data_IF_176422016911
#
_entry.id   IF_176422016911
#
_cell.length_a   1.000
_cell.length_b   1.000
_cell.length_c   1.000
_cell.angle_alpha   90.00
_cell.angle_beta   90.00
_cell.angle_gamma   90.00
#
_symmetry.space_group_name_H-M   'P 1'
#
loop_
_entity.id
_entity.type
_entity.pdbx_description
1 polymer ?
#
# COMPACT_ATOMS: atom_id res chain seq x y z
N UNK A 1 -20.17 10.24 0.61
CA UNK A 1 -19.18 10.02 -0.56
C UNK A 1 -18.12 9.67 0.45
N UNK A 2 -17.12 9.02 -0.05
CA UNK A 2 -16.00 8.88 0.12
C UNK A 2 -14.77 9.78 -0.09
N UNK A 3 -14.20 10.56 0.75
CA UNK A 3 -12.98 11.40 0.30
C UNK A 3 -11.63 10.85 0.78
N UNK A 4 -10.74 10.31 0.22
CA UNK A 4 -9.67 10.11 0.97
C UNK A 4 -8.29 10.86 0.68
N UNK A 5 -8.34 12.20 1.57
CA UNK A 5 -7.02 13.08 1.43
C UNK A 5 -5.90 12.44 2.21
N UNK A 6 -4.60 12.94 1.49
CA UNK A 6 -3.15 12.42 1.72
C UNK A 6 -3.21 13.13 3.19
N UNK A 7 -2.26 12.61 3.73
CA UNK A 7 -1.72 12.38 5.27
C UNK A 7 -1.40 14.29 5.26
N UNK A 8 -1.01 15.18 4.80
CA UNK A 8 -0.44 16.39 4.40
C UNK A 8 -1.91 17.01 4.40
N UNK A 9 -2.90 16.13 3.24
CA UNK A 9 -4.12 17.28 3.42
C UNK A 9 -5.52 17.13 4.49
N UNK A 10 -5.31 15.93 5.07
CA UNK A 10 -6.01 15.64 6.60
C UNK A 10 -6.68 16.54 7.28
N UNK A 11 -5.57 17.82 7.46
CA UNK A 11 -6.06 18.89 8.43
C UNK A 11 -7.17 19.90 7.88
N UNK A 12 -6.90 20.33 6.24
CA UNK A 12 -8.03 20.72 5.98
C UNK A 12 -9.97 19.97 5.82
N UNK A 13 -9.71 18.67 5.98
CA UNK A 13 -11.13 18.08 6.00
C UNK A 13 -11.30 17.70 7.53
N UNK A 14 -10.46 18.60 8.77
CA UNK A 14 -10.82 18.41 9.67
C UNK A 14 -12.22 18.87 10.41
N UNK A 15 -12.73 19.20 9.71
CA UNK A 15 -14.67 19.59 10.36
C UNK A 15 -15.72 18.67 9.71
N UNK A 16 -15.14 17.73 9.02
CA UNK A 16 -16.32 16.93 8.06
C UNK A 16 -16.19 15.19 8.99
N UNK A 17 -17.52 14.75 8.47
CA UNK A 17 -17.55 13.52 9.29
C UNK A 17 -16.17 12.80 8.92
N UNK A 18 -15.53 12.02 10.08
CA UNK A 18 -14.23 10.90 9.68
C UNK A 18 -15.40 10.00 9.43
N UNK A 19 -14.94 8.58 8.90
CA UNK A 19 -15.30 7.29 8.39
C UNK A 19 -15.26 6.69 9.51
N UNK A 20 -16.92 5.66 10.10
CA UNK A 20 -16.93 5.04 11.25
C UNK A 20 -15.70 3.78 11.24
N UNK A 21 -15.31 3.51 10.08
CA UNK A 21 -14.24 2.53 10.37
C UNK A 21 -13.44 2.72 9.02
N UNK A 22 -11.73 2.48 8.98
CA UNK A 22 -10.97 2.51 8.27
C UNK A 22 -11.33 1.43 7.24
N UNK A 23 -11.40 -0.07 7.39
CA UNK A 23 -11.82 -1.25 6.69
C UNK A 23 -13.44 -1.03 5.53
N UNK A 24 -14.22 -0.28 6.73
CA UNK A 24 -15.56 0.09 6.33
C UNK A 24 -15.62 0.65 4.79
N UNK A 25 -14.96 1.94 4.96
CA UNK A 25 -14.92 2.95 3.99
C UNK A 25 -13.80 2.56 2.66
N UNK A 26 -13.03 1.86 2.86
CA UNK A 26 -12.01 0.80 1.92
C UNK A 26 -12.79 0.24 0.43
N UNK A 27 -13.61 -0.76 1.89
CA UNK A 27 -14.65 -1.46 1.21
C UNK A 27 -16.01 -1.27 0.17
N UNK A 28 -16.59 -0.20 0.86
CA UNK A 28 -17.48 0.86 0.14
C UNK A 28 -16.49 1.90 -1.45
N UNK A 29 -15.16 2.21 -1.17
CA UNK A 29 -14.78 2.64 -1.96
C UNK A 29 -14.38 2.00 -3.18
N UNK A 30 -13.66 0.65 -2.83
CA UNK A 30 -13.68 -0.84 -3.58
C UNK A 30 -14.88 -0.80 -4.33
N UNK A 31 -15.93 -1.13 -3.98
CA UNK A 31 -17.31 -1.20 -4.43
C UNK A 31 -18.61 -0.58 -5.47
N UNK A 32 -17.81 0.90 -5.01
CA UNK A 32 -18.08 1.95 -5.79
C UNK A 32 -17.06 3.40 -5.82
N UNK A 33 -16.65 2.88 -6.68
CA UNK A 33 -15.59 3.50 -6.97
C UNK A 33 -15.52 4.92 -7.74
N UNK A 34 -16.63 5.32 -8.36
CA UNK A 34 -17.06 6.71 -8.89
C UNK A 34 -17.66 7.36 -7.61
N UNK A 35 -17.87 6.81 -5.90
CA UNK A 35 -18.44 7.68 -5.62
C UNK A 35 -17.42 7.95 -4.32
N UNK A 36 -15.66 7.81 -4.76
CA UNK A 36 -15.06 7.82 -4.03
C UNK A 36 -13.95 8.34 -4.42
N UNK A 37 -12.93 9.94 -3.62
CA UNK A 37 -11.84 10.66 -4.70
C UNK A 37 -10.63 10.48 -3.70
N UNK A 38 -9.77 10.68 -4.12
CA UNK A 38 -8.56 11.03 -3.17
C UNK A 38 -7.98 12.99 -3.18
N UNK A 39 -7.75 13.27 -2.47
CA UNK A 39 -7.35 14.81 -2.59
C UNK A 39 -5.96 14.91 -2.07
N UNK A 40 -6.08 16.12 -2.72
CA UNK A 40 -4.12 16.64 -1.78
C UNK A 40 -4.16 18.16 -2.07
N UNK A 41 -3.37 18.68 -1.39
CA UNK A 41 -3.34 20.40 -2.38
C UNK A 41 -1.86 20.43 -2.74
N UNK A 42 -1.72 21.76 -3.28
CA UNK A 42 -0.82 22.64 -3.61
C UNK A 42 -0.83 24.17 -2.89
N UNK A 43 0.34 24.64 -3.07
CA UNK A 43 0.55 26.02 -2.59
C UNK A 43 1.03 26.78 -3.72
N UNK A 44 -0.35 27.59 -4.64
CA UNK A 44 0.00 28.93 -5.41
C UNK A 44 -0.14 30.26 -4.59
N UNK A 45 1.47 30.78 -4.90
CA UNK A 45 0.78 32.20 -4.26
C UNK A 45 0.08 32.15 -2.92
N UNK A 46 1.28 31.50 -2.38
CA UNK A 46 0.47 30.99 -1.17
C UNK A 46 -1.31 30.28 -0.58
N UNK A 47 -1.52 30.72 -1.30
CA UNK A 47 -2.89 30.34 -1.62
C UNK A 47 -2.90 28.30 -1.40
N UNK A 48 -3.52 28.10 -0.50
CA UNK A 48 -3.58 26.26 -0.93
C UNK A 48 -5.45 25.93 -1.90
N UNK A 49 -4.39 25.26 -3.22
CA UNK A 49 -5.15 24.72 -4.25
C UNK A 49 -5.69 23.22 -4.25
N UNK A 50 -6.66 22.89 -4.21
CA UNK A 50 -7.28 21.35 -3.41
C UNK A 50 -7.61 20.66 -4.74
N UNK A 51 -6.71 19.77 -4.79
CA UNK A 51 -7.13 18.58 -5.76
C UNK A 51 -7.68 17.90 -5.63
N UNK A 52 -8.64 17.38 -6.14
CA UNK A 52 -9.70 15.86 -5.92
C UNK A 52 -9.54 15.03 -6.93
N UNK A 53 -9.11 13.72 -7.20
CA UNK A 53 -9.41 12.64 -8.22
C UNK A 53 -10.27 11.87 -8.44
N UNK A 54 -11.42 11.94 -8.93
CA UNK A 54 -12.27 10.43 -9.02
C UNK A 54 -11.66 9.07 -9.11
N UNK A 55 -11.51 7.87 -8.02
CA UNK A 55 -10.97 7.10 -8.08
C UNK A 55 -11.78 6.00 -9.58
N UNK A 56 -12.56 6.40 -9.72
CA UNK A 56 -12.70 5.05 -10.95
C UNK A 56 -12.10 6.17 -12.38
N UNK A 57 -12.99 7.10 -12.38
CA UNK A 57 -12.93 7.84 -14.03
C UNK A 57 -11.24 8.81 -13.53
N UNK A 58 -10.62 9.10 -13.20
CA UNK A 58 -9.31 9.57 -12.85
C UNK A 58 -10.04 11.44 -12.90
N UNK A 59 -10.69 11.53 -13.15
CA UNK A 59 -11.31 13.38 -13.44
C UNK A 59 -11.23 14.11 -11.78
N UNK A 60 -10.40 15.24 -12.51
CA UNK A 60 -10.05 16.08 -12.06
C UNK A 60 -10.86 16.92 -11.30
N UNK A 61 -10.73 17.18 -9.64
CA UNK A 61 -11.66 18.82 -9.67
C UNK A 61 -10.90 19.25 -8.81
N UNK A 62 -10.86 21.04 -9.29
CA UNK A 62 -9.77 21.89 -8.66
C UNK A 62 -10.45 22.95 -7.82
N UNK A 63 -10.34 22.88 -6.57
CA UNK A 63 -11.02 24.07 -6.03
C UNK A 63 -9.67 25.07 -5.30
N UNK A 64 -9.50 26.46 -5.83
CA UNK A 64 -8.40 27.63 -5.67
C UNK A 64 -9.40 28.07 -4.97
N UNK A 65 -7.86 28.69 -3.73
CA UNK A 65 -7.91 29.55 -2.62
C UNK A 65 -8.66 28.94 -1.62
N UNK A 66 -8.40 27.78 -1.10
CA UNK A 66 -8.90 27.17 0.00
C UNK A 66 -8.56 27.65 1.45
N UNK A 67 -8.93 28.28 2.33
CA UNK A 67 -8.91 28.93 3.00
C UNK A 67 -9.29 28.24 4.65
N UNK A 68 -8.91 28.85 5.39
CA UNK A 68 -8.73 27.73 7.18
C UNK A 68 -10.40 28.32 7.18
N UNK A 69 -11.55 29.33 7.17
CA UNK A 69 -12.71 29.61 6.92
C UNK A 69 -13.64 28.44 5.88
N UNK A 70 -12.86 28.01 5.26
CA UNK A 70 -13.89 26.81 4.05
C UNK A 70 -14.09 25.90 4.84
N UNK A 71 -13.34 25.67 5.52
CA UNK A 71 -13.36 24.18 6.17
C UNK A 71 -14.56 23.48 6.87
N UNK A 72 -15.37 24.38 7.11
CA UNK A 72 -16.85 24.20 7.76
C UNK A 72 -17.94 24.07 6.62
N UNK A 73 -17.43 24.47 5.40
CA UNK A 73 -18.35 24.44 3.96
C UNK A 73 -17.84 23.69 3.00
N UNK A 74 -16.75 22.35 3.38
CA UNK A 74 -15.80 22.00 2.75
C UNK A 74 -16.44 20.90 1.67
N UNK A 75 -17.08 20.59 2.73
CA UNK A 75 -18.25 19.70 1.97
C UNK A 75 -19.43 20.19 0.69
N UNK A 76 -19.86 21.24 1.11
CA UNK A 76 -20.23 22.06 -0.09
C UNK A 76 -19.48 22.68 -1.61
N UNK A 77 -17.91 22.94 -1.03
CA UNK A 77 -17.13 23.54 -1.93
C UNK A 77 -17.02 22.12 -2.89
N UNK A 78 -16.72 21.06 -2.24
CA UNK A 78 -16.66 19.61 -3.34
C UNK A 78 -18.08 19.39 -3.81
N UNK A 79 -19.19 19.47 -3.84
CA UNK A 79 -19.98 18.92 -4.51
C UNK A 79 -20.10 20.13 -5.51
N UNK A 80 -20.13 21.49 -4.96
CA UNK A 80 -20.02 22.42 -6.29
C UNK A 80 -18.69 22.20 -7.30
N UNK A 81 -17.75 22.11 -7.20
CA UNK A 81 -17.13 21.58 -7.59
C UNK A 81 -17.16 20.48 -8.39
N UNK A 82 -17.46 19.20 -8.23
CA UNK A 82 -18.10 17.92 -8.76
C UNK A 82 -19.04 18.21 -9.85
N UNK A 83 -20.42 19.14 -9.22
CA UNK A 83 -21.03 19.67 -10.07
C UNK A 83 -20.70 20.78 -11.28
N UNK A 84 -19.86 21.18 -11.21
CA UNK A 84 -19.24 22.21 -12.59
C UNK A 84 -18.77 21.57 -13.29
N UNK A 85 -18.27 20.57 -13.36
CA UNK A 85 -16.78 19.66 -13.92
C UNK A 85 -17.51 18.67 -14.61
N UNK A 86 -18.78 18.05 -13.66
CA UNK A 86 -19.44 16.65 -14.37
C UNK A 86 -20.77 17.49 -15.28
N UNK A 87 -20.91 18.76 -14.96
CA UNK A 87 -22.16 19.74 -16.08
C UNK A 87 -20.90 20.14 -17.38
N UNK A 88 -19.92 20.37 -17.48
CA UNK A 88 -19.05 20.01 -18.40
C UNK A 88 -18.39 19.50 -19.90
N UNK A 89 -18.79 17.89 -18.61
CA UNK A 89 -18.43 16.83 -19.89
C UNK A 89 -19.56 15.90 -20.04
N UNK A 90 -20.49 15.74 -19.31
CA UNK A 90 -22.45 15.50 -19.41
C UNK A 90 -23.12 15.94 -19.46
N UNK A 91 -23.13 17.44 -19.27
CA UNK A 91 -24.59 18.06 -19.94
C UNK A 91 -25.84 17.83 -19.19
N UNK A 92 -25.69 16.50 -18.36
CA UNK A 92 -27.40 15.97 -17.85
C UNK A 92 -27.06 15.84 -16.22
N UNK A 93 -27.84 17.15 -16.00
CA UNK A 93 -28.35 17.62 -14.64
C UNK A 93 -28.56 17.14 -13.56
N UNK A 94 -29.95 16.37 -14.29
CA UNK A 94 -30.61 15.44 -13.65
C UNK A 94 -29.43 13.37 -12.91
N UNK A 95 -28.78 13.62 -13.87
CA UNK A 95 -28.06 12.43 -13.92
C UNK A 95 -27.25 12.93 -12.42
N UNK A 96 -27.05 14.11 -12.81
CA UNK A 96 -25.50 14.87 -11.48
C UNK A 96 -26.12 14.42 -10.64
N UNK A 97 -27.19 15.73 -10.23
CA UNK A 97 -28.20 15.40 -9.03
C UNK A 97 -28.28 13.93 -8.35
N UNK A 98 -28.51 13.10 -9.26
CA UNK A 98 -28.95 11.67 -8.99
C UNK A 98 -27.53 11.09 -8.33
N UNK A 99 -26.51 11.30 -9.00
CA UNK A 99 -24.85 11.05 -8.39
C UNK A 99 -24.56 11.64 -7.42
N UNK A 100 -25.13 12.61 -6.65
CA UNK A 100 -24.89 13.75 -5.71
C UNK A 100 -25.70 13.16 -4.49
N UNK A 101 -27.24 12.86 -4.46
CA UNK A 101 -28.13 11.95 -4.16
C UNK A 101 -27.59 11.07 -3.54
N UNK A 102 -27.28 9.89 -4.41
CA UNK A 102 -26.27 8.45 -4.22
C UNK A 102 -25.59 8.69 -3.67
N UNK A 103 -24.42 9.56 -3.68
CA UNK A 103 -23.10 9.82 -3.19
C UNK A 103 -23.22 10.04 -1.82
N UNK A 104 -24.71 10.93 -1.41
CA UNK A 104 -24.78 11.24 0.30
C UNK A 104 -23.67 11.69 0.60
N UNK A 105 -23.80 12.39 2.43
CA UNK A 105 -22.67 12.67 2.94
C UNK A 105 -21.50 12.79 2.46
N UNK A 106 -20.76 13.70 2.99
CA UNK A 106 -19.04 13.39 2.91
C UNK A 106 -18.49 12.74 4.01
N UNK A 107 -18.09 11.82 4.15
CA UNK A 107 -17.51 11.17 5.18
C UNK A 107 -15.39 11.14 4.49
N UNK A 108 -14.74 11.10 5.73
CA UNK A 108 -12.90 11.31 5.27
C UNK A 108 -12.66 10.44 5.87
N UNK A 109 -11.93 9.63 5.22
CA UNK A 109 -10.64 8.39 5.41
C UNK A 109 -9.24 8.87 4.85
N UNK A 110 -8.18 7.69 5.19
CA UNK A 110 -7.24 7.86 4.58
C UNK A 110 -6.48 7.32 3.20
N UNK A 111 -5.94 7.77 2.19
CA UNK A 111 -5.48 7.56 0.90
C UNK A 111 -4.61 6.38 1.28
N UNK A 112 -5.26 5.33 0.12
CA UNK A 112 -5.12 3.89 0.57
C UNK A 112 -4.67 3.72 -1.01
N UNK A 113 -5.75 3.64 -2.22
CA UNK A 113 -4.81 3.60 -3.55
C UNK A 113 -3.98 4.17 -3.97
N UNK A 114 -3.00 3.31 -4.12
CA UNK A 114 -1.55 3.95 -4.48
C UNK A 114 -1.69 3.77 -6.51
N UNK A 115 -2.78 3.67 -7.12
CA UNK A 115 -3.01 3.86 -8.47
C UNK A 115 -3.54 5.07 -8.43
N UNK A 116 -4.75 5.24 -8.01
CA UNK A 116 -4.94 6.48 -7.73
C UNK A 116 -4.18 7.99 -7.58
N UNK A 117 -3.13 7.49 -6.08
CA UNK A 117 -2.31 8.13 -5.61
C UNK A 117 -1.37 8.86 -6.97
N UNK A 118 -1.13 7.43 -7.52
CA UNK A 118 -0.26 7.98 -8.78
C UNK A 118 -0.49 9.02 -9.81
N UNK A 119 -2.05 8.49 -10.16
CA UNK A 119 -2.70 9.73 -10.66
C UNK A 119 -2.76 11.23 -10.43
N UNK A 120 -3.24 11.22 -9.09
CA UNK A 120 -2.89 12.75 -8.10
C UNK A 120 -1.92 13.14 -8.00
N UNK A 121 -0.31 11.77 -8.19
CA UNK A 121 0.81 13.01 -8.19
C UNK A 121 1.05 13.48 -9.67
N UNK A 122 0.76 12.64 -10.43
CA UNK A 122 1.09 13.35 -11.93
C UNK A 122 0.05 14.37 -12.18
N UNK A 123 -1.20 14.44 -11.68
CA UNK A 123 -1.77 16.21 -11.77
C UNK A 123 -1.55 16.81 -10.91
N UNK A 124 -0.40 16.80 -9.51
CA UNK A 124 0.44 17.70 -9.35
C UNK A 124 1.46 18.23 -10.13
N UNK A 125 2.36 17.25 -10.85
CA UNK A 125 3.24 17.92 -11.54
C UNK A 125 2.57 18.07 -12.76
N UNK A 126 1.60 17.86 -13.44
CA UNK A 126 0.86 18.22 -15.01
C UNK A 126 0.60 20.29 -14.49
N UNK A 127 0.03 20.58 -13.09
CA UNK A 127 -0.18 21.47 -12.35
C UNK A 127 1.00 22.57 -12.10
N UNK A 128 1.91 22.10 -11.81
CA UNK A 128 3.01 22.78 -11.86
C UNK A 128 4.07 23.73 -13.15
N UNK A 129 3.80 22.96 -14.32
CA UNK A 129 3.33 23.76 -15.33
C UNK A 129 2.62 24.28 -15.95
N UNK A 130 1.17 24.88 -15.23
CA UNK A 130 0.38 25.21 -16.21
C UNK A 130 0.42 27.03 -15.10
N UNK A 131 -0.69 27.79 -15.75
CA UNK A 131 -1.26 29.39 -14.89
C UNK A 131 -2.21 28.43 -14.30
N UNK A 132 -2.49 28.80 -12.81
CA UNK A 132 -3.57 29.11 -12.31
C UNK A 132 -4.11 30.17 -11.90
N UNK A 133 -5.44 30.37 -12.50
CA UNK A 133 -6.05 31.88 -11.83
C UNK A 133 -6.73 31.38 -10.49
N UNK A 134 -6.26 32.10 -9.73
CA UNK A 134 -6.43 32.17 -8.57
C UNK A 134 -8.00 33.06 -7.94
N UNK A 135 -8.39 33.61 -9.16
CA UNK A 135 -9.55 34.54 -8.88
C UNK A 135 -10.75 33.85 -9.44
N UNK A 136 -11.08 32.68 -9.87
CA UNK A 136 -11.86 31.34 -10.28
C UNK A 136 -11.92 30.46 -9.17
N UNK A 137 -12.96 30.29 -8.44
CA UNK A 137 -12.82 29.07 -7.33
C UNK A 137 -13.16 27.83 -7.65
N UNK A 138 -13.27 27.77 -9.32
CA UNK A 138 -13.26 26.36 -9.88
C UNK A 138 -13.01 26.43 -11.36
N UNK A 139 -11.22 26.62 -11.68
CA UNK A 139 -11.05 27.11 -13.33
C UNK A 139 -11.26 25.96 -14.03
N UNK A 140 -12.52 26.25 -14.81
CA UNK A 140 -13.54 25.18 -15.48
C UNK A 140 -12.28 25.08 -16.46
N UNK A 141 -11.63 26.18 -17.43
CA UNK A 141 -10.64 25.70 -18.70
C UNK A 141 -9.30 24.76 -17.90
N UNK A 142 -8.93 24.75 -17.03
CA UNK A 142 -8.11 23.97 -16.62
C UNK A 142 -8.59 22.64 -15.76
N UNK A 143 -9.81 22.48 -15.58
CA UNK A 143 -9.88 21.21 -14.99
C UNK A 143 -10.35 20.50 -16.58
N UNK A 144 -10.96 20.67 -17.56
CA UNK A 144 -11.03 20.34 -18.90
C UNK A 144 -9.98 19.68 -19.48
N UNK A 145 -8.93 20.62 -19.68
CA UNK A 145 -7.59 20.27 -20.10
C UNK A 145 -6.77 19.42 -18.95
N UNK A 146 -7.00 19.34 -17.97
CA UNK A 146 -6.66 18.15 -17.07
C UNK A 146 -6.98 17.10 -17.31
N UNK A 147 -8.72 16.82 -17.31
CA UNK A 147 -9.58 15.58 -17.85
C UNK A 147 -9.38 15.35 -19.34
N UNK A 148 -8.24 15.67 -19.79
CA UNK A 148 -8.19 15.78 -21.27
C UNK A 148 -7.38 14.81 -21.30
N UNK A 149 -6.10 14.59 -20.55
CA UNK A 149 -4.73 14.37 -20.53
C UNK A 149 -5.16 12.10 -20.13
N UNK A 150 -4.20 11.91 -20.86
CA UNK A 150 -4.32 10.27 -21.05
C UNK A 150 -3.56 9.50 -19.78
N UNK A 151 -4.48 8.23 -18.95
CA UNK A 151 -3.70 7.45 -18.39
C UNK A 151 -3.30 6.18 -18.99
N UNK A 152 -2.56 5.89 -18.90
CA UNK A 152 -2.07 4.15 -18.87
C UNK A 152 -2.49 3.31 -18.22
N UNK A 153 -3.11 2.06 -19.11
CA UNK A 153 -3.64 1.04 -19.08
C UNK A 153 -5.30 0.82 -18.81
N UNK A 154 -5.94 0.10 -18.85
CA UNK A 154 -5.27 -0.74 -19.97
C UNK A 154 -6.35 -0.55 -21.12
N UNK A 155 -7.17 0.46 -21.53
CA UNK A 155 -7.54 1.34 -22.43
C UNK A 155 -6.81 2.89 -22.75
N UNK A 156 -5.85 3.31 -23.07
CA UNK A 156 -5.98 4.42 -23.32
C UNK A 156 -7.08 5.82 -22.82
N UNK A 157 -7.63 6.35 -21.77
CA UNK A 157 -8.84 6.85 -21.95
C UNK A 157 -8.35 8.39 -20.42
N UNK A 158 -9.18 9.14 -20.89
CA UNK A 158 -9.07 10.56 -20.62
C UNK A 158 -9.55 10.56 -19.08
N UNK A 159 -10.17 11.31 -18.21
CA UNK A 159 -10.91 11.28 -17.40
C UNK A 159 -12.29 11.96 -17.96
N UNK A 160 -12.36 12.31 -19.00
CA UNK A 160 -13.57 13.14 -19.81
C UNK A 160 -14.43 11.88 -20.62
N UNK A 161 -13.72 10.57 -21.46
CA UNK A 161 -14.15 9.96 -21.74
C UNK A 161 -14.71 8.93 -20.23
N UNK A 162 -13.81 8.56 -19.55
CA UNK A 162 -14.08 7.78 -18.43
C UNK A 162 -15.56 7.96 -17.46
N UNK A 163 -15.31 9.57 -17.57
CA UNK A 163 -16.71 9.94 -16.68
C UNK A 163 -17.74 9.77 -17.33
N UNK A 164 -17.91 9.88 -19.27
CA UNK A 164 -19.14 9.41 -19.92
C UNK A 164 -19.39 8.08 -19.76
N UNK A 165 -18.40 7.24 -20.03
CA UNK A 165 -18.50 5.65 -19.79
C UNK A 165 -19.06 5.60 -18.32
N UNK A 166 -18.67 5.78 -17.28
CA UNK A 166 -19.45 5.96 -16.15
C UNK A 166 -20.89 5.54 -16.68
N UNK A 167 -20.90 6.99 -16.69
CA UNK A 167 -22.62 7.44 -16.67
C UNK A 167 -23.66 6.88 -17.73
N UNK A 168 -23.13 6.37 -18.51
CA UNK A 168 -23.72 5.14 -19.53
C UNK A 168 -24.19 3.90 -19.18
N UNK A 169 -23.16 3.17 -18.05
CA UNK A 169 -23.15 2.11 -17.27
C UNK A 169 -24.39 2.15 -16.11
N UNK A 170 -25.44 2.76 -16.02
CA UNK A 170 -25.96 2.99 -15.00
C UNK A 170 -25.54 3.20 -13.60
N UNK A 171 -26.16 4.50 -13.05
CA UNK A 171 -25.26 4.86 -11.55
C UNK A 171 -25.77 4.12 -10.37
N UNK A 172 -25.96 3.40 -10.15
CA UNK A 172 -26.30 2.34 -9.26
C UNK A 172 -25.67 2.30 -8.43
N UNK A 173 -25.69 2.02 -6.78
CA UNK A 173 -24.79 2.39 -5.85
C UNK A 173 -24.89 0.58 -5.73
N UNK A 174 -23.74 -0.29 -6.00
CA UNK A 174 -23.35 -1.33 -5.34
C UNK A 174 -23.04 -2.06 -4.25
N UNK A 175 -23.62 -3.39 -3.71
CA UNK A 175 -23.97 -3.52 -2.06
C UNK A 175 -22.41 -3.89 -1.68
N UNK A 176 -22.26 -3.11 -0.73
CA UNK A 176 -20.78 -3.36 0.15
C UNK A 176 -20.32 -4.50 0.91
N UNK A 177 -19.93 -5.50 0.19
CA UNK A 177 -19.31 -6.62 0.77
C UNK A 177 -18.16 -5.69 1.68
N UNK A 178 -18.39 -6.16 2.76
CA UNK A 178 -17.04 -5.78 3.95
C UNK A 178 -15.46 -6.42 3.30
N UNK A 179 -14.14 -5.37 3.04
CA UNK A 179 -13.48 -6.24 3.09
C UNK A 179 -12.53 -7.32 3.96
N UNK A 180 -13.27 -7.08 5.44
CA UNK A 180 -12.73 -8.13 6.09
C UNK A 180 -13.62 -9.29 6.01
N UNK A 181 -14.87 -9.56 5.17
CA UNK A 181 -15.70 -10.44 4.63
C UNK A 181 -14.78 -10.63 3.69
N UNK A 182 -14.62 -10.24 2.35
CA UNK A 182 -13.45 -10.08 0.99
C UNK A 182 -12.21 -10.76 1.76
N UNK A 183 -11.82 -10.44 2.84
CA UNK A 183 -10.29 -11.29 3.37
C UNK A 183 -10.65 -12.43 4.24
N UNK A 184 -11.83 -12.50 4.63
CA UNK A 184 -12.06 -13.84 5.11
C UNK A 184 -12.00 -14.53 4.04
N UNK A 185 -12.47 -14.83 2.58
CA UNK A 185 -12.21 -15.82 1.55
C UNK A 185 -10.39 -16.46 2.49
N UNK A 186 -10.70 -17.54 3.90
CA UNK A 186 -9.29 -17.86 4.19
C UNK A 186 -8.67 -19.01 3.29
N UNK A 187 -7.82 -17.83 2.45
CA UNK A 187 -6.78 -18.52 1.92
C UNK A 187 -6.49 -19.79 2.83
N UNK A 188 -6.52 -20.99 2.79
CA UNK A 188 -6.20 -21.98 3.69
C UNK A 188 -4.80 -22.16 3.35
N UNK A 189 -3.72 -21.45 4.44
CA UNK A 189 -2.23 -22.01 3.96
C UNK A 189 -2.15 -24.44 3.72
N UNK A 190 -1.78 -24.34 2.97
CA UNK A 190 -1.65 -25.71 3.30
C UNK A 190 -0.26 -26.03 3.77
N UNK A 191 -0.42 -26.75 5.21
CA UNK A 191 0.70 -26.61 5.80
C UNK A 191 1.36 -28.01 5.16
N UNK A 192 2.71 -28.43 4.40
CA UNK A 192 3.26 -29.92 4.13
C UNK A 192 4.17 -29.66 4.60
N UNK A 193 5.01 -28.71 5.54
CA UNK A 193 6.33 -28.62 5.97
C UNK A 193 5.86 -29.61 7.59
N UNK A 194 6.82 -30.41 8.42
CA UNK A 194 6.62 -30.81 9.85
C UNK A 194 6.49 -29.45 10.24
N UNK A 195 6.56 -30.06 11.51
CA UNK A 195 6.10 -28.75 12.69
C UNK A 195 7.81 -28.28 13.45
N UNK A 196 8.02 -27.03 13.80
CA UNK A 196 9.16 -26.40 14.46
C UNK A 196 9.73 -27.11 15.01
N UNK A 197 9.33 -27.59 16.26
CA UNK A 197 9.30 -28.64 17.27
C UNK A 197 10.00 -29.68 17.28
N UNK A 198 9.98 -30.09 16.04
CA UNK A 198 10.94 -31.07 15.49
C UNK A 198 12.45 -31.09 15.75
N UNK A 199 12.90 -30.09 16.02
CA UNK A 199 14.51 -29.36 15.96
C UNK A 199 14.75 -28.76 16.91
N UNK A 200 13.89 -28.80 18.12
CA UNK A 200 13.97 -28.14 19.34
C UNK A 200 15.26 -28.10 20.13
N UNK A 201 15.30 -29.36 20.28
CA UNK A 201 16.53 -30.22 21.14
C UNK A 201 18.23 -29.37 20.78
N UNK A 202 18.21 -29.57 19.17
CA UNK A 202 19.11 -28.92 18.53
C UNK A 202 19.64 -27.47 18.95
N UNK A 203 18.60 -26.85 19.42
CA UNK A 203 18.81 -24.85 19.27
C UNK A 203 19.23 -24.99 20.04
N UNK A 204 19.25 -26.00 21.41
CA UNK A 204 20.09 -25.52 22.45
C UNK A 204 21.67 -25.32 22.89
N UNK A 205 21.88 -26.23 21.63
CA UNK A 205 23.57 -27.14 21.43
C UNK A 205 24.23 -26.42 21.11
N UNK A 206 23.91 -24.88 20.18
CA UNK A 206 24.86 -23.54 20.17
C UNK A 206 26.46 -23.82 19.63
N UNK A 207 26.20 -24.44 18.20
CA UNK A 207 27.69 -24.30 17.31
C UNK A 207 27.08 -25.63 17.03
N UNK A 208 28.97 -26.54 16.28
CA UNK A 208 28.81 -27.57 15.47
C UNK A 208 28.67 -29.06 16.38
N UNK A 209 28.21 -29.89 16.26
CA UNK A 209 27.82 -31.11 17.20
C UNK A 209 28.34 -32.47 15.40
N UNK A 210 28.35 -33.59 16.28
CA UNK A 210 28.43 -34.74 15.16
C UNK A 210 27.22 -34.61 14.61
N UNK A 211 26.76 -35.30 13.33
CA UNK A 211 25.48 -34.95 12.70
C UNK A 211 24.93 -33.92 12.26
N UNK A 212 25.80 -32.67 12.34
CA UNK A 212 25.50 -31.46 12.38
C UNK A 212 24.13 -30.92 11.09
N UNK A 213 25.56 -31.64 10.10
CA UNK A 213 25.27 -31.24 8.59
C UNK A 213 24.01 -32.62 8.12
N UNK A 214 23.76 -33.79 8.77
CA UNK A 214 22.57 -34.16 8.41
C UNK A 214 21.47 -33.66 8.80
N UNK A 215 21.29 -33.27 10.12
CA UNK A 215 20.14 -32.12 10.46
C UNK A 215 19.72 -30.75 9.62
N UNK A 216 20.99 -29.79 9.48
CA UNK A 216 20.91 -28.72 8.24
C UNK A 216 20.21 -29.12 7.30
N UNK A 217 20.59 -30.41 6.98
CA UNK A 217 19.93 -31.21 5.13
C UNK A 217 18.49 -31.26 6.03
N UNK A 218 17.77 -32.02 6.46
CA UNK A 218 16.50 -32.16 7.16
C UNK A 218 15.90 -30.93 7.51
N UNK A 219 16.47 -30.13 7.90
CA UNK A 219 15.89 -28.63 8.36
C UNK A 219 15.55 -27.87 6.81
N UNK A 220 17.01 -28.03 5.81
CA UNK A 220 16.64 -27.63 4.66
C UNK A 220 15.51 -28.29 3.74
N UNK A 221 15.39 -29.50 3.63
CA UNK A 221 14.13 -30.46 3.53
C UNK A 221 13.10 -29.94 4.08
N UNK A 222 12.84 -29.44 4.66
CA UNK A 222 11.72 -28.83 5.62
C UNK A 222 11.48 -27.71 5.09
N UNK A 223 12.01 -26.80 5.00
CA UNK A 223 12.23 -25.46 4.53
C UNK A 223 11.45 -25.20 2.83
N UNK A 224 12.24 -26.28 2.03
CA UNK A 224 11.70 -26.01 0.79
C UNK A 224 10.09 -26.42 0.97
N UNK A 225 9.89 -27.37 1.24
CA UNK A 225 8.12 -27.39 1.37
C UNK A 225 7.01 -25.83 2.52
N UNK A 226 7.93 -25.40 2.95
CA UNK A 226 7.37 -23.95 3.67
C UNK A 226 7.81 -22.86 2.85
N UNK A 227 8.88 -23.08 1.81
CA UNK A 227 8.81 -21.79 1.07
C UNK A 227 7.59 -22.17 -0.35
N UNK A 228 7.93 -23.45 -0.86
CA UNK A 228 6.61 -23.18 -1.86
C UNK A 228 5.33 -23.07 -1.44
N UNK A 229 5.00 -23.12 -0.16
CA UNK A 229 3.47 -23.02 -0.08
C UNK A 229 3.89 -21.46 0.42
N UNK A 230 4.89 -20.61 0.79
CA UNK A 230 4.92 -19.04 0.81
C UNK A 230 4.56 -18.45 -0.36
N UNK A 231 5.33 -19.53 -1.30
CA UNK A 231 4.89 -18.80 -2.84
C UNK A 231 3.55 -18.91 -3.25
N UNK A 232 2.95 -19.81 -2.77
CA UNK A 232 1.51 -20.20 -3.13
C UNK A 232 1.08 -19.01 -2.67
N UNK A 233 1.27 -18.77 -1.67
CA UNK A 233 0.42 -17.76 -0.35
C UNK A 233 0.77 -16.53 -1.41
N UNK A 234 1.53 -16.38 -1.73
CA UNK A 234 2.04 -14.57 -2.67
C UNK A 234 1.25 -14.42 -3.58
N UNK A 235 1.05 -15.61 -4.67
CA UNK A 235 0.44 -15.84 -5.54
C UNK A 235 -1.13 -16.01 -5.77
N UNK A 236 -1.86 -16.92 -4.62
CA UNK A 236 -2.83 -16.98 -4.48
C UNK A 236 -3.85 -16.03 -3.83
N UNK A 237 -2.87 -15.86 -2.37
CA UNK A 237 -3.81 -14.82 -1.48
C UNK A 237 -3.56 -13.40 -1.97
N UNK A 238 -2.08 -13.06 -2.15
CA UNK A 238 -1.58 -12.11 -2.03
C UNK A 238 -1.80 -11.10 -3.80
N UNK A 239 -1.97 -12.16 -4.79
CA UNK A 239 -2.37 -11.96 -6.24
C UNK A 239 -1.16 -11.42 -6.75
N UNK A 240 -0.20 -11.81 -6.00
CA UNK A 240 1.25 -11.20 -6.68
C UNK A 240 1.93 -12.11 -7.89
N UNK A 241 2.29 -11.31 -8.78
CA UNK A 241 2.92 -11.92 -10.23
C UNK A 241 3.94 -12.69 -9.84
N UNK A 242 4.46 -14.23 -10.27
CA UNK A 242 5.14 -15.26 -10.23
C UNK A 242 6.70 -15.21 -10.16
N UNK A 243 6.89 -14.10 -11.30
CA UNK A 243 8.48 -13.67 -10.92
C UNK A 243 8.40 -13.24 -9.60
N UNK A 244 7.84 -12.00 -9.10
CA UNK A 244 7.64 -11.49 -7.66
C UNK A 244 7.63 -12.13 -6.28
N UNK A 245 6.64 -13.56 -6.45
CA UNK A 245 6.62 -14.41 -5.61
C UNK A 245 8.05 -14.90 -5.80
N UNK A 246 9.04 -14.70 -6.51
CA UNK A 246 9.63 -16.02 -6.72
C UNK A 246 11.12 -15.13 -5.85
N UNK A 247 10.94 -14.05 -6.20
CA UNK A 247 12.26 -12.80 -5.99
C UNK A 247 11.99 -12.87 -4.30
N UNK A 248 10.94 -12.56 -4.12
CA UNK A 248 10.64 -12.95 -2.24
C UNK A 248 10.98 -14.41 -1.67
N UNK A 249 10.90 -15.40 -2.33
CA UNK A 249 11.20 -16.35 -1.83
C UNK A 249 12.43 -17.31 -1.75
N UNK A 250 13.60 -16.39 -2.33
CA UNK A 250 14.66 -16.31 -3.01
C UNK A 250 15.40 -15.44 -1.52
N UNK A 251 14.59 -14.51 -1.23
CA UNK A 251 15.14 -13.52 -0.53
C UNK A 251 15.15 -14.17 1.27
N UNK A 252 14.31 -14.73 1.50
CA UNK A 252 13.36 -15.55 2.39
C UNK A 252 14.68 -17.40 2.43
N UNK A 253 14.89 -17.77 1.42
CA UNK A 253 16.18 -18.77 1.49
C UNK A 253 17.42 -18.45 2.10
N UNK A 254 17.60 -16.96 1.58
CA UNK A 254 18.75 -16.80 2.03
C UNK A 254 19.24 -16.31 3.64
N UNK A 255 17.48 -15.93 4.33
CA UNK A 255 17.16 -15.97 5.66
C UNK A 255 17.64 -17.49 6.20
N UNK A 256 16.38 -18.18 5.97
CA UNK A 256 16.13 -19.39 6.10
C UNK A 256 16.87 -20.74 6.13
N UNK A 257 17.86 -20.69 5.59
CA UNK A 257 18.94 -21.89 5.20
C UNK A 257 20.30 -21.53 4.85
N UNK A 258 20.25 -19.79 4.56
CA UNK A 258 21.89 -19.64 5.27
C UNK A 258 22.04 -18.77 6.59
N UNK A 259 21.24 -17.78 7.18
CA UNK A 259 21.70 -17.01 8.14
C UNK A 259 21.17 -17.89 9.57
N UNK A 260 20.26 -18.54 9.21
CA UNK A 260 19.32 -19.50 10.76
C UNK A 260 20.33 -20.65 10.77
N UNK A 261 20.63 -21.39 9.85
CA UNK A 261 21.64 -22.08 9.92
C UNK A 261 23.08 -21.85 9.53
N UNK A 262 23.35 -20.80 9.63
CA UNK A 262 24.87 -20.07 9.79
C UNK A 262 25.92 -20.60 11.33
N UNK A 263 25.03 -20.40 12.22
CA UNK A 263 25.56 -20.56 13.73
C UNK A 263 24.93 -21.55 14.64
N UNK A 264 23.96 -22.27 13.78
CA UNK A 264 23.24 -23.25 15.05
C UNK A 264 21.95 -24.05 13.89
N UNK A 265 21.32 -24.42 14.91
CA UNK A 265 20.40 -25.34 14.12
C UNK A 265 18.99 -24.34 14.29
N UNK A 266 18.85 -23.22 13.90
CA UNK A 266 17.69 -22.61 14.74
C UNK A 266 16.67 -22.61 13.31
N UNK A 267 15.26 -21.96 13.50
CA UNK A 267 13.92 -22.32 12.34
C UNK A 267 13.38 -20.72 12.39
N UNK A 268 12.65 -20.55 11.50
CA UNK A 268 11.63 -18.96 11.58
C UNK A 268 11.43 -19.19 12.70
N UNK A 269 10.54 -19.66 13.41
CA UNK A 269 9.71 -19.68 14.83
C UNK A 269 10.71 -19.47 16.29
N UNK A 270 11.83 -20.00 16.32
CA UNK A 270 12.91 -20.04 17.05
C UNK A 270 12.88 -19.26 17.70
N UNK A 271 13.54 -17.78 17.18
CA UNK A 271 13.35 -16.28 17.83
C UNK A 271 12.42 -15.12 17.17
N UNK A 272 11.90 -14.54 17.50
CA UNK A 272 11.33 -13.54 16.84
C UNK A 272 12.05 -12.36 16.91
N UNK A 273 13.39 -12.34 17.23
CA UNK A 273 14.44 -11.63 16.67
C UNK A 273 15.24 -11.55 15.86
N UNK A 274 15.42 -12.64 15.16
CA UNK A 274 16.30 -13.38 14.43
C UNK A 274 15.69 -12.36 13.08
N UNK A 275 15.06 -11.96 12.77
CA UNK A 275 14.97 -11.20 11.30
C UNK A 275 15.72 -9.63 11.48
N UNK A 276 15.63 -9.09 12.96
CA UNK A 276 16.13 -8.07 13.47
C UNK A 276 17.91 -8.15 13.31
N UNK A 277 18.24 -9.45 13.90
CA UNK A 277 19.74 -9.46 14.17
C UNK A 277 20.41 -9.88 12.17
N UNK A 278 19.40 -10.38 11.64
CA UNK A 278 19.67 -10.64 10.45
C UNK A 278 20.07 -10.15 9.27
N UNK A 279 19.42 -8.37 9.91
CA UNK A 279 19.43 -7.35 8.97
C UNK A 279 20.39 -6.47 9.34
N UNK A 280 20.30 -6.25 10.81
CA UNK A 280 21.75 -5.10 11.18
C UNK A 280 22.83 -6.07 11.34
N UNK A 281 22.99 -6.58 10.87
CA UNK A 281 24.13 -7.53 11.53
C UNK A 281 24.80 -8.58 10.50
N UNK A 282 24.11 -9.50 10.25
CA UNK A 282 24.23 -10.60 8.93
C UNK A 282 24.50 -10.20 8.08
N UNK A 283 23.80 -9.42 7.06
CA UNK A 283 23.42 -9.08 6.10
C UNK A 283 24.12 -8.50 5.31
N UNK A 284 24.38 -7.32 5.94
CA UNK A 284 25.26 -6.00 6.03
C UNK A 284 26.96 -6.31 5.56
N UNK A 285 26.93 -7.19 6.64
CA UNK A 285 28.53 -7.84 7.05
C UNK A 285 28.91 -8.92 6.06
N UNK A 286 28.59 -9.89 5.75
CA UNK A 286 28.27 -11.07 4.93
C UNK A 286 27.80 -11.20 3.80
N UNK A 287 26.90 -10.76 3.32
CA UNK A 287 26.52 -10.40 2.19
C UNK A 287 26.78 -9.45 1.45
N UNK A 288 28.11 -9.61 0.53
CA UNK A 288 28.91 -8.97 -0.34
C UNK A 288 28.31 -8.04 -1.33
N UNK A 289 27.31 -8.24 -1.87
CA UNK A 289 26.25 -7.91 -3.24
C UNK A 289 25.27 -7.03 -2.25
N UNK A 290 24.71 -6.79 -1.37
CA UNK A 290 23.81 -6.15 -0.56
C UNK A 290 24.18 -4.65 -0.57
N UNK A 291 23.26 -4.04 -0.92
CA UNK A 291 23.15 -2.61 -1.00
C UNK A 291 22.12 -2.18 -0.61
N UNK A 292 21.35 -0.44 -0.47
CA UNK A 292 20.64 0.19 0.50
C UNK A 292 19.17 -0.62 -0.39
N UNK A 293 19.74 -0.96 -1.51
CA UNK A 293 17.88 -1.42 -1.99
C UNK A 293 17.76 -2.71 -2.02
N UNK A 294 18.86 -3.72 -1.60
CA UNK A 294 18.64 -5.17 -1.39
C UNK A 294 18.20 -5.08 0.26
N UNK A 295 18.44 -4.03 0.96
CA UNK A 295 18.46 -4.17 2.40
C UNK A 295 16.97 -4.04 2.46
N UNK A 296 16.44 -2.81 1.95
CA UNK A 296 14.62 -3.02 1.66
C UNK A 296 14.33 -3.81 1.00
N UNK A 297 14.46 -4.68 0.11
CA UNK A 297 14.00 -6.02 -0.50
C UNK A 297 13.77 -6.81 0.42
N UNK A 298 14.88 -7.22 1.60
CA UNK A 298 14.94 -8.19 2.42
C UNK A 298 13.94 -7.74 3.79
N UNK A 299 13.84 -6.94 3.98
CA UNK A 299 13.02 -6.43 4.78
C UNK A 299 11.40 -6.52 4.61
N UNK A 300 11.41 -5.81 3.31
CA UNK A 300 10.08 -6.15 2.45
C UNK A 300 9.56 -7.54 2.36
N UNK A 301 10.56 -8.33 1.96
CA UNK A 301 10.33 -10.02 1.84
C UNK A 301 10.05 -10.98 3.52
N UNK A 302 10.60 -10.35 4.04
CA UNK A 302 10.45 -10.59 6.01
C UNK A 302 9.20 -10.69 6.62
N UNK A 303 8.94 -9.15 6.13
CA UNK A 303 7.51 -8.54 6.35
C UNK A 303 6.16 -9.64 6.10
N UNK A 304 6.37 -9.97 4.89
CA UNK A 304 5.68 -10.91 3.74
C UNK A 304 5.34 -12.05 4.39
N UNK A 305 6.91 -12.79 4.61
CA UNK A 305 7.24 -13.97 5.30
C UNK A 305 6.53 -14.27 7.04
N UNK A 306 6.48 -13.21 7.58
CA UNK A 306 6.34 -13.33 9.33
C UNK A 306 4.40 -13.18 8.95
N UNK A 307 3.92 -12.03 8.03
CA UNK A 307 2.46 -12.46 7.69
C UNK A 307 2.27 -13.87 7.52
N UNK A 308 2.86 -14.43 6.47
CA UNK A 308 2.44 -15.82 6.09
C UNK A 308 2.66 -16.83 7.18
N UNK A 309 4.09 -16.56 8.04
CA UNK A 309 3.63 -17.80 9.07
C UNK A 309 2.43 -17.65 10.15
N UNK A 310 2.02 -16.28 10.04
CA UNK A 310 0.80 -16.05 11.38
C UNK A 310 -0.51 -16.41 10.35
N UNK A 311 -0.48 -16.49 9.07
CA UNK A 311 -1.39 -17.17 8.46
C UNK A 311 -1.58 -18.67 8.48
N UNK A 312 -0.13 -19.43 8.62
CA UNK A 312 -0.21 -20.56 8.36
C UNK A 312 -0.52 -21.01 10.03
N UNK A 313 -0.59 -20.67 10.96
CA UNK A 313 -0.68 -20.82 12.35
C UNK A 313 0.94 -21.02 13.08
N UNK A 314 1.71 -20.73 12.58
CA UNK A 314 2.91 -21.19 13.36
C UNK A 314 3.48 -19.94 14.66
N UNK A 315 2.79 -18.63 14.44
CA UNK A 315 3.07 -17.96 14.90
C UNK A 315 2.26 -17.02 15.17
N UNK A 316 1.78 -16.75 16.62
CA UNK A 316 0.80 -15.91 17.17
C UNK A 316 0.86 -14.47 16.75
N UNK A 317 0.02 -13.54 16.59
CA UNK A 317 -0.27 -12.36 16.59
C UNK A 317 0.88 -11.44 17.04
N UNK A 318 1.33 -11.60 18.46
CA UNK A 318 2.32 -10.71 18.83
C UNK A 318 3.43 -11.10 18.68
N UNK A 319 4.01 -12.51 18.07
CA UNK A 319 4.87 -12.66 17.68
C UNK A 319 5.56 -12.31 16.23
N UNK A 320 4.33 -12.15 15.13
CA UNK A 320 4.39 -11.32 14.15
C UNK A 320 4.09 -10.28 14.16
N UNK A 321 3.75 -9.75 15.23
CA UNK A 321 3.76 -7.73 15.13
C UNK A 321 5.22 -7.67 15.85
N UNK A 322 5.84 -8.21 16.87
CA UNK A 322 6.87 -8.16 17.39
C UNK A 322 8.33 -8.17 16.19
N UNK A 323 8.14 -9.14 15.36
CA UNK A 323 8.71 -9.78 14.00
C UNK A 323 9.43 -8.19 13.03
N UNK A 324 7.58 -7.72 13.04
CA UNK A 324 7.40 -6.92 12.02
C UNK A 324 8.42 -5.38 12.45
N UNK A 325 8.18 -4.99 13.91
CA UNK A 325 8.60 -3.78 14.63
C UNK A 325 10.01 -4.29 14.11
N UNK A 326 10.65 -5.12 14.71
CA UNK A 326 12.23 -5.52 14.84
C UNK A 326 13.04 -5.49 12.98
N UNK A 327 12.00 -6.38 12.09
CA UNK A 327 12.49 -5.96 10.73
C UNK A 327 12.52 -4.23 10.18
N UNK A 328 11.62 -3.49 11.04
CA UNK A 328 11.59 -2.10 10.53
C UNK A 328 12.95 -1.60 11.16
N UNK A 329 13.18 -1.79 12.58
CA UNK A 329 14.55 -1.60 13.03
C UNK A 329 15.46 -2.07 12.16
N UNK A 330 15.53 -3.06 11.88
CA UNK A 330 16.78 -3.70 10.94
C UNK A 330 17.21 -3.16 10.25
N UNK A 331 15.91 -2.67 9.41
CA UNK A 331 16.19 -2.18 7.69
C UNK A 331 17.06 -1.04 8.49
N UNK A 332 16.61 0.08 9.15
CA UNK A 332 16.87 1.25 9.85
C UNK A 332 18.19 0.98 9.89
N UNK A 333 18.61 0.18 10.76
CA UNK A 333 19.86 -0.12 11.65
C UNK A 333 20.93 -0.54 10.52
N UNK A 334 20.70 -1.40 9.27
CA UNK A 334 21.17 -1.62 8.41
C UNK A 334 21.68 -0.65 7.47
N UNK A 335 20.58 0.70 6.92
CA UNK A 335 21.12 1.52 6.34
C UNK A 335 21.59 2.56 7.05
N UNK A 336 21.84 2.51 7.82
CA UNK A 336 22.59 3.37 8.90
C UNK A 336 24.25 2.95 8.41
N UNK A 337 24.67 1.90 8.80
CA UNK A 337 25.89 0.88 9.04
C UNK A 337 26.55 1.03 7.40
N UNK A 338 25.86 0.72 6.49
CA UNK A 338 25.82 0.73 5.15
C UNK A 338 26.49 2.41 4.86
N UNK A 339 25.80 3.43 5.14
CA UNK A 339 26.30 5.21 5.00
C UNK A 339 27.16 4.65 6.12
N UNK A 340 27.91 4.31 7.04
CA UNK A 340 29.12 4.48 7.74
C UNK A 340 30.39 3.64 7.04
N UNK A 341 29.88 2.79 6.69
CA UNK A 341 30.55 1.93 5.51
C UNK A 341 31.38 2.35 4.46
N UNK A 342 30.78 3.60 4.22
CA UNK A 342 30.70 4.31 2.61
C UNK A 342 31.72 5.67 2.84
N UNK A 343 31.37 6.07 4.41
CA UNK A 343 32.10 7.55 4.77
C UNK A 343 33.82 6.75 5.53
N UNK A 344 34.07 5.73 5.76
CA UNK A 344 35.20 5.39 6.14
C UNK A 344 36.40 5.01 5.01
N UNK A 345 36.24 5.18 3.84
CA UNK A 345 37.12 4.73 2.99
C UNK A 345 37.97 5.93 2.04
N UNK A 346 37.52 7.29 2.76
CA UNK A 346 38.03 8.45 1.87
C UNK A 346 38.41 9.68 3.31
N UNK A 347 38.72 9.00 4.44
CA UNK A 347 40.13 10.00 5.17
C UNK A 347 41.72 9.26 5.02
#
# INVERSE_FOLDING_TARGET
MIINPTKKTLPLFSQLTPSTSRLTAESAAAANPLYSWHATYINVNRKKVLVLVNDLTYTPVIITDVKAQDRKQLDVLIEQGIRQQFNAVLHDPEKIEQYLTNAGTIEVNTAHNRAVISAVNQYVKLLSYQHIDLTERFPQSLMDKLSDYPFLKPEYRTGKSALQQAFKAHIELKPVVPLEQQKMTRYKVVRTWQPFSHWDDYTANGGWFEGYEAIVEQVQANNQKLLESFRHYLINHDKMAEQTASEHVENIVFFVDVYLLNYGIRTPVTDMRDPYDFLDDFLVRKALWVGSKEVRQFGTSLRRFYTFLFAAREIMKYERDFAKEGISYGVEEALQRLEHMADDYWD
#
